data_IF_565515003528
#
_entry.id   IF_565515003528
#
_cell.length_a   1.000
_cell.length_b   1.000
_cell.length_c   1.000
_cell.angle_alpha   90.00
_cell.angle_beta   90.00
_cell.angle_gamma   90.00
#
_symmetry.space_group_name_H-M   'P 1'
#
loop_
_entity.id
_entity.type
_entity.pdbx_description
1 polymer ?
#
# COMPACT_ATOMS: atom_id res chain seq x y z
N UNK A 1 38.18 -3.61 -16.73
CA UNK A 1 36.57 -3.11 -16.20
C UNK A 1 35.85 -3.18 -15.00
N UNK A 2 35.97 -2.45 -14.31
CA UNK A 2 35.33 -3.08 -12.95
C UNK A 2 34.89 -2.27 -12.25
N UNK A 3 33.18 -1.95 -12.22
CA UNK A 3 32.51 -0.78 -11.33
C UNK A 3 32.31 -0.90 -10.39
N UNK A 4 32.66 -2.21 -9.33
CA UNK A 4 32.50 -2.05 -8.31
C UNK A 4 33.85 -2.10 -7.06
N UNK A 5 34.48 -1.01 -7.37
CA UNK A 5 35.48 -1.20 -6.19
C UNK A 5 35.48 -0.62 -4.55
N UNK A 6 36.04 -1.50 -3.65
CA UNK A 6 35.73 -1.35 -2.88
C UNK A 6 36.29 -0.02 -2.41
N UNK A 7 35.78 1.07 -1.83
CA UNK A 7 36.21 2.28 -1.51
C UNK A 7 36.62 2.31 -0.14
N UNK A 8 37.64 3.53 0.18
CA UNK A 8 37.97 3.83 1.26
C UNK A 8 37.15 3.86 2.65
N UNK A 9 36.54 3.42 3.83
CA UNK A 9 35.71 3.75 4.56
C UNK A 9 36.31 4.75 5.58
N UNK A 10 35.76 5.87 4.48
CA UNK A 10 35.85 7.58 5.39
C UNK A 10 35.50 7.27 7.12
N UNK A 11 36.10 7.96 7.74
CA UNK A 11 35.22 7.88 9.40
C UNK A 11 34.43 9.01 9.52
N UNK A 12 33.19 8.81 10.11
CA UNK A 12 31.81 9.85 10.08
C UNK A 12 31.39 10.38 9.33
N UNK A 13 31.04 9.19 7.60
CA UNK A 13 30.12 8.92 6.88
C UNK A 13 28.72 8.51 7.70
N UNK A 14 27.95 9.52 8.22
CA UNK A 14 26.06 8.97 8.71
C UNK A 14 25.83 8.25 7.67
N UNK A 15 25.57 6.77 7.50
CA UNK A 15 25.36 6.01 7.17
C UNK A 15 23.96 5.99 6.07
N UNK A 16 23.58 6.95 5.13
CA UNK A 16 23.00 7.52 4.36
C UNK A 16 23.54 7.92 3.43
N UNK A 17 23.33 7.57 2.49
CA UNK A 17 24.11 7.98 0.62
C UNK A 17 22.77 8.94 0.44
N UNK A 18 22.52 9.44 -0.71
CA UNK A 18 21.48 10.49 -1.63
C UNK A 18 20.71 9.90 -1.71
N UNK A 19 20.16 8.24 -1.19
CA UNK A 19 18.95 7.60 -1.56
C UNK A 19 18.40 7.72 0.00
N UNK A 20 19.10 8.09 1.20
CA UNK A 20 18.01 7.86 2.44
C UNK A 20 17.17 9.04 2.64
N UNK A 21 17.31 10.16 2.25
CA UNK A 21 16.77 11.05 1.99
C UNK A 21 15.44 10.72 1.71
N UNK A 22 15.48 10.33 0.12
CA UNK A 22 14.40 9.61 -0.74
C UNK A 22 13.60 8.90 -0.19
N UNK A 23 14.47 7.76 0.26
CA UNK A 23 13.75 6.77 0.69
C UNK A 23 12.69 7.00 2.54
N UNK A 24 13.09 7.97 3.06
CA UNK A 24 12.23 8.72 3.90
C UNK A 24 10.89 9.47 3.83
N UNK A 25 11.23 10.08 2.60
CA UNK A 25 10.45 11.07 1.76
C UNK A 25 8.83 10.37 1.12
N UNK A 26 9.82 9.03 0.79
CA UNK A 26 8.99 8.20 0.58
C UNK A 26 7.95 7.29 1.09
N UNK A 27 8.14 7.13 2.41
CA UNK A 27 8.15 6.53 3.31
C UNK A 27 6.83 7.31 4.05
N UNK A 28 7.39 8.34 4.51
CA UNK A 28 6.08 9.33 5.13
C UNK A 28 5.01 9.25 3.91
N UNK A 29 5.17 9.98 2.37
CA UNK A 29 4.46 10.00 1.86
C UNK A 29 3.25 8.47 1.65
N UNK A 30 4.10 7.69 1.56
CA UNK A 30 3.02 6.34 1.81
C UNK A 30 2.18 5.83 2.65
N UNK A 31 2.40 6.47 4.26
CA UNK A 31 1.71 6.12 5.37
C UNK A 31 0.66 6.77 5.68
N UNK A 32 0.84 8.40 5.04
CA UNK A 32 -0.03 9.22 4.54
C UNK A 32 -1.50 8.88 3.50
N UNK A 33 -1.46 7.73 2.91
CA UNK A 33 -1.96 7.38 1.34
C UNK A 33 -2.88 7.05 2.86
N UNK A 34 -4.32 7.08 1.49
CA UNK A 34 -5.21 5.89 2.48
C UNK A 34 -5.44 4.65 1.73
N UNK A 35 -5.86 3.31 2.49
CA UNK A 35 -5.52 2.16 2.08
C UNK A 35 -6.90 2.46 0.78
N UNK A 36 -6.61 1.56 -0.27
CA UNK A 36 -7.58 1.31 -1.10
C UNK A 36 -8.93 0.83 -1.09
N UNK A 37 -9.91 1.23 -1.87
CA UNK A 37 -11.04 0.44 -1.25
C UNK A 37 -11.73 -0.76 -1.05
N UNK A 38 -12.08 -1.20 -0.24
CA UNK A 38 -12.59 -2.53 0.73
C UNK A 38 -13.21 -3.04 -1.17
N UNK A 39 -13.73 -2.67 -1.51
CA UNK A 39 -14.54 -3.80 -3.12
C UNK A 39 -13.26 -4.01 -4.17
N UNK A 40 -11.16 -3.28 -3.67
CA UNK A 40 -10.79 -4.35 -4.76
C UNK A 40 -10.60 -5.44 -4.17
N UNK A 41 -11.09 -5.60 -2.72
CA UNK A 41 -10.80 -7.12 -2.16
C UNK A 41 -11.08 -8.46 -3.40
N UNK A 42 -12.09 -7.86 -4.19
CA UNK A 42 -12.57 -8.87 -5.43
C UNK A 42 -12.47 -8.73 -6.68
N UNK A 43 -11.32 -7.67 -7.15
CA UNK A 43 -11.00 -7.62 -8.28
C UNK A 43 -9.44 -7.94 -7.98
N UNK A 44 -9.51 -8.29 -9.32
CA UNK A 44 -8.14 -9.13 -9.82
C UNK A 44 -7.98 -10.87 -9.34
N UNK A 45 -8.80 -11.40 -8.93
CA UNK A 45 -8.74 -12.86 -8.66
C UNK A 45 -9.04 -13.49 -9.61
N UNK A 46 -9.83 -13.45 -10.51
CA UNK A 46 -9.40 -13.74 -11.83
C UNK A 46 -9.78 -12.26 -13.22
N UNK A 47 -9.77 -13.04 -14.27
CA UNK A 47 -9.98 -11.95 -15.07
C UNK A 47 -11.31 -11.23 -15.46
N UNK A 48 -11.83 -11.85 -15.49
CA UNK A 48 -13.30 -11.19 -15.11
C UNK A 48 -13.92 -11.87 -13.69
N UNK A 49 -14.62 -11.07 -12.93
CA UNK A 49 -15.17 -10.98 -11.95
C UNK A 49 -16.42 -12.16 -11.92
N UNK A 50 -16.76 -13.48 -11.75
CA UNK A 50 -17.47 -14.31 -11.45
C UNK A 50 -18.75 -13.56 -10.90
N UNK A 51 -19.87 -14.34 -11.18
CA UNK A 51 -21.12 -14.19 -11.08
C UNK A 51 -21.49 -14.19 -9.15
N UNK A 52 -20.57 -15.39 -8.54
CA UNK A 52 -20.36 -15.16 -7.07
C UNK A 52 -19.49 -14.22 -6.23
N UNK A 53 -18.74 -14.45 -6.64
CA UNK A 53 -18.06 -13.13 -6.27
C UNK A 53 -18.32 -11.64 -6.27
N UNK A 54 -19.24 -11.31 -7.58
CA UNK A 54 -20.48 -10.04 -7.46
C UNK A 54 -20.93 -10.33 -6.23
N UNK A 55 -21.75 -11.28 -5.88
CA UNK A 55 -23.00 -11.54 -4.85
C UNK A 55 -22.16 -11.19 -3.86
N UNK A 56 -20.59 -11.93 -3.40
CA UNK A 56 -20.12 -11.45 -2.30
C UNK A 56 -19.69 -10.07 -1.99
N UNK A 57 -19.23 -9.20 -2.86
CA UNK A 57 -18.86 -7.54 -2.69
C UNK A 57 -20.39 -7.14 -2.73
N UNK A 58 -21.47 -7.33 -3.35
CA UNK A 58 -22.72 -6.68 -2.71
C UNK A 58 -22.98 -7.13 -1.53
N UNK A 59 -22.89 -8.30 -1.00
CA UNK A 59 -23.37 -8.99 0.34
C UNK A 59 -22.20 -7.32 1.31
N UNK A 60 -20.95 -7.66 1.06
CA UNK A 60 -20.30 -6.91 1.89
C UNK A 60 -20.63 -5.37 2.01
N UNK A 61 -21.05 -4.79 0.43
CA UNK A 61 -21.12 -3.39 0.15
C UNK A 61 -22.47 -3.02 1.16
N UNK A 62 -24.10 -3.89 1.34
CA UNK A 62 -25.09 -3.71 2.17
C UNK A 62 -24.51 -3.98 3.55
N UNK A 63 -23.45 -4.78 4.13
CA UNK A 63 -22.82 -5.37 5.79
C UNK A 63 -22.02 -3.80 6.10
N UNK A 64 -21.52 -3.28 5.18
CA UNK A 64 -21.03 -1.55 5.18
C UNK A 64 -21.57 -0.66 5.63
N UNK A 65 -22.94 -0.67 4.71
CA UNK A 65 -23.83 0.37 4.80
C UNK A 65 -24.77 0.22 6.06
N UNK A 66 -24.89 -0.77 6.60
CA UNK A 66 -25.84 -1.52 7.87
C UNK A 66 -24.90 -1.32 9.25
N UNK A 67 -23.56 -1.79 9.23
CA UNK A 67 -22.88 -2.36 10.14
C UNK A 67 -21.51 -1.23 9.83
N UNK A 68 -21.56 -0.20 9.31
CA UNK A 68 -20.45 0.32 9.20
C UNK A 68 -19.34 0.60 10.12
N UNK A 69 -19.72 1.65 11.12
CA UNK A 69 -19.36 2.26 12.59
C UNK A 69 -18.25 0.81 13.31
N UNK A 70 -18.36 0.25 12.80
CA UNK A 70 -17.63 -1.25 13.35
C UNK A 70 -16.20 -1.37 12.71
N UNK A 71 -16.08 -0.81 11.30
CA UNK A 71 -15.44 -0.63 10.47
C UNK A 71 -14.25 0.55 10.92
N UNK A 72 -12.81 0.41 10.82
CA UNK A 72 -12.30 1.79 10.12
C UNK A 72 -12.05 1.98 8.93
N UNK A 73 -13.35 2.15 8.20
CA UNK A 73 -13.57 2.99 6.84
C UNK A 73 -13.10 4.37 6.89
N UNK A 74 -12.60 5.15 8.01
CA UNK A 74 -12.29 6.23 7.99
C UNK A 74 -10.92 6.85 6.84
N UNK A 75 -9.84 5.47 7.49
CA UNK A 75 -8.76 4.97 6.13
C UNK A 75 -8.96 4.56 5.57
N UNK A 76 -9.88 4.39 4.57
CA UNK A 76 -9.94 3.59 3.23
C UNK A 76 -10.43 4.70 2.29
N UNK A 77 -10.24 4.62 0.98
CA UNK A 77 -10.61 5.83 -0.52
C UNK A 77 -12.52 5.21 -0.45
N UNK A 78 -12.88 6.36 -0.49
CA UNK A 78 -14.15 5.97 -1.18
C UNK A 78 -14.73 5.19 -2.27
#
# INVERSE_FOLDING_TARGET
QGFWGRFPRIPGRKRGGAAAPQVMEAFEQAERKPKPNPQFLFSDVYREMPPHLRRQRAALERHLQHYGEHYPLEHFEK
#
